data_IF_206585474312
#
_entry.id   IF_206585474312
#
_cell.length_a   1.000
_cell.length_b   1.000
_cell.length_c   1.000
_cell.angle_alpha   90.00
_cell.angle_beta   90.00
_cell.angle_gamma   90.00
#
_symmetry.space_group_name_H-M   'P 1'
#
loop_
_entity.id
_entity.type
_entity.pdbx_description
1 polymer ?
#
# COMPACT_ATOMS: atom_id res chain seq x y z
N UNK A 1 20.08 9.49 -19.07
CA UNK A 1 18.78 8.87 -19.55
C UNK A 1 17.94 9.28 -18.86
N UNK A 2 17.39 10.66 -19.61
CA UNK A 2 16.55 11.59 -18.93
C UNK A 2 15.04 10.73 -17.97
N UNK A 3 14.72 11.74 -17.17
CA UNK A 3 13.45 11.35 -16.58
C UNK A 3 12.06 11.14 -17.53
N UNK A 4 11.85 9.93 -18.06
CA UNK A 4 10.60 9.78 -18.89
C UNK A 4 9.70 9.71 -18.26
N UNK A 5 8.69 10.70 -18.65
CA UNK A 5 7.57 10.95 -17.89
C UNK A 5 6.48 9.96 -18.14
N UNK A 6 5.96 9.71 -17.07
CA UNK A 6 5.17 8.05 -16.84
C UNK A 6 4.03 8.41 -18.18
N UNK A 7 3.83 7.40 -18.56
CA UNK A 7 2.05 7.41 -19.38
C UNK A 7 1.60 6.70 -18.21
N UNK A 8 -0.12 6.92 -18.47
CA UNK A 8 -0.68 6.12 -17.27
C UNK A 8 -0.66 4.68 -17.27
N UNK A 9 -0.36 4.35 -18.43
CA UNK A 9 -0.36 2.40 -18.70
C UNK A 9 1.17 2.31 -17.33
N UNK A 10 2.37 3.06 -17.97
CA UNK A 10 3.25 2.96 -17.03
C UNK A 10 2.70 3.16 -15.62
N UNK A 11 2.10 3.57 -15.16
CA UNK A 11 1.68 3.75 -13.60
C UNK A 11 0.77 2.77 -13.84
N UNK A 12 -0.13 2.25 -14.27
CA UNK A 12 -0.79 1.44 -14.31
C UNK A 12 -0.19 -0.20 -14.03
N UNK A 13 0.94 -0.45 -14.48
CA UNK A 13 1.95 -1.24 -14.55
C UNK A 13 2.63 -1.33 -13.31
N UNK A 14 3.43 -0.10 -12.74
CA UNK A 14 3.72 0.26 -11.58
C UNK A 14 3.05 0.23 -10.27
N UNK A 15 1.42 -0.13 -10.07
CA UNK A 15 0.45 -0.12 -9.22
C UNK A 15 0.93 -1.55 -7.91
N UNK A 16 1.25 -2.14 -8.49
CA UNK A 16 1.11 -3.00 -7.21
C UNK A 16 2.63 -2.94 -6.55
N UNK A 17 3.52 -2.14 -7.42
CA UNK A 17 5.37 -2.36 -6.69
C UNK A 17 4.77 -1.00 -6.00
N UNK A 18 4.09 -0.30 -6.49
CA UNK A 18 3.67 1.19 -5.44
C UNK A 18 3.06 0.63 -3.94
N UNK A 19 1.43 -0.39 -4.32
CA UNK A 19 1.11 -0.34 -2.74
C UNK A 19 1.96 -1.71 -2.01
N UNK A 20 2.79 -2.19 -2.48
CA UNK A 20 4.19 -3.24 -1.74
C UNK A 20 5.25 -2.33 -0.94
N UNK A 21 5.08 -0.75 -1.56
CA UNK A 21 6.36 0.10 -1.40
C UNK A 21 7.72 -0.49 -1.76
N UNK A 22 7.68 -1.29 -2.75
CA UNK A 22 8.65 -2.08 -3.34
C UNK A 22 9.36 -1.06 -4.86
N UNK A 23 8.86 0.01 -5.23
CA UNK A 23 9.49 0.55 -5.79
C UNK A 23 10.69 1.28 -5.56
N UNK A 24 11.75 1.45 -6.81
CA UNK A 24 12.98 2.62 -6.35
C UNK A 24 12.38 3.61 -6.19
N UNK A 25 13.40 4.62 -5.87
CA UNK A 25 12.93 6.50 -5.47
C UNK A 25 12.93 6.53 -6.39
N UNK A 26 13.51 6.99 -7.48
CA UNK A 26 13.30 7.21 -8.64
C UNK A 26 12.10 6.86 -9.05
N UNK A 27 11.86 5.51 -9.20
CA UNK A 27 10.42 5.05 -9.86
C UNK A 27 8.76 5.88 -9.30
N UNK A 28 9.36 6.08 -7.79
CA UNK A 28 8.51 6.40 -6.70
C UNK A 28 8.46 7.74 -7.25
N UNK A 29 9.36 8.82 -7.22
CA UNK A 29 8.90 9.69 -7.96
C UNK A 29 8.71 9.92 -8.93
N UNK A 30 9.12 9.32 -10.23
CA UNK A 30 7.97 9.79 -11.09
C UNK A 30 6.60 9.05 -11.45
N UNK A 31 6.50 8.34 -10.56
CA UNK A 31 5.23 7.67 -10.37
C UNK A 31 3.66 9.04 -9.57
N UNK A 32 4.36 9.38 -8.51
CA UNK A 32 3.72 10.31 -7.93
C UNK A 32 3.66 11.68 -8.44
N UNK A 33 4.73 12.11 -9.35
CA UNK A 33 4.84 13.65 -10.10
C UNK A 33 4.21 13.25 -11.21
N UNK A 34 3.45 11.71 -11.51
CA UNK A 34 2.29 11.50 -12.65
C UNK A 34 0.69 11.66 -11.95
N UNK A 35 0.63 11.19 -10.82
CA UNK A 35 -0.36 11.34 -9.91
C UNK A 35 -0.62 12.92 -9.58
N UNK A 36 0.01 13.33 -9.73
CA UNK A 36 -0.02 15.13 -9.29
C UNK A 36 -1.05 15.92 -10.40
N UNK A 37 -0.49 15.51 -11.34
CA UNK A 37 -0.70 15.80 -13.23
C UNK A 37 -2.15 14.74 -13.55
N UNK A 38 -2.67 14.08 -13.11
CA UNK A 38 -3.65 13.03 -13.96
C UNK A 38 -5.07 12.21 -12.97
N UNK A 39 -5.77 13.40 -12.83
CA UNK A 39 -6.86 12.90 -12.04
C UNK A 39 -7.77 11.59 -12.28
N UNK A 40 -7.28 11.23 -13.53
CA UNK A 40 -8.09 10.22 -13.98
C UNK A 40 -6.69 8.72 -13.36
N UNK A 41 -6.08 8.56 -13.29
CA UNK A 41 -5.33 7.85 -12.47
C UNK A 41 -5.01 7.72 -11.08
N UNK A 42 -5.43 9.07 -10.43
CA UNK A 42 -5.47 9.16 -8.86
C UNK A 42 -7.14 8.47 -8.80
N UNK A 43 -8.30 8.15 -9.53
CA UNK A 43 -9.22 7.52 -9.43
C UNK A 43 -9.26 6.36 -9.58
N UNK A 44 -8.35 5.67 -10.40
CA UNK A 44 -7.97 4.05 -10.05
C UNK A 44 -7.21 3.81 -9.25
N UNK A 45 -6.04 4.48 -8.79
CA UNK A 45 -5.26 4.29 -8.26
C UNK A 45 -6.33 3.78 -6.55
N UNK A 46 -7.34 5.16 -6.50
CA UNK A 46 -8.44 5.06 -5.62
C UNK A 46 -9.40 3.68 -5.61
N UNK A 47 -9.99 3.58 -6.86
CA UNK A 47 -10.97 2.31 -6.98
C UNK A 47 -10.44 1.06 -6.88
N UNK A 48 -8.47 0.94 -7.06
CA UNK A 48 -8.11 -0.27 -6.36
C UNK A 48 -7.30 -0.27 -4.89
N UNK A 49 -7.55 0.28 -4.45
CA UNK A 49 -7.36 0.24 -3.07
C UNK A 49 -9.00 0.15 -2.59
N UNK A 50 -9.77 0.64 -3.02
CA UNK A 50 -11.14 0.28 -2.86
C UNK A 50 -11.53 -1.23 -2.64
N UNK A 51 -11.30 -1.85 -4.33
CA UNK A 51 -11.11 -3.16 -4.65
C UNK A 51 -10.67 -3.90 -3.20
N UNK A 52 -9.32 -3.48 -3.36
CA UNK A 52 -8.19 -4.63 -1.89
C UNK A 52 -8.79 -4.42 -1.21
N UNK A 53 -9.68 -3.15 -0.34
CA UNK A 53 -10.05 -3.06 0.63
C UNK A 53 -11.46 -3.93 1.25
N UNK A 54 -12.13 -4.02 0.25
CA UNK A 54 -13.18 -5.22 0.11
C UNK A 54 -13.27 -6.35 0.05
N UNK A 55 -11.91 -6.48 -0.40
CA UNK A 55 -11.40 -8.34 -1.12
C UNK A 55 -10.86 -8.74 0.53
N UNK A 56 -10.10 -7.64 0.63
CA UNK A 56 -9.45 -8.30 2.33
C UNK A 56 -10.63 -8.37 3.44
N UNK A 57 -11.81 -7.60 3.14
CA UNK A 57 -12.80 -8.19 4.55
C UNK A 57 -13.36 -9.40 4.07
N UNK A 58 -13.63 -9.28 2.89
CA UNK A 58 -14.72 -10.78 2.37
C UNK A 58 -13.38 -11.80 2.84
N UNK A 59 -12.56 -12.15 2.85
CA UNK A 59 -11.12 -12.95 3.51
C UNK A 59 -10.75 -12.93 3.92
N UNK A 60 -11.13 -11.94 5.07
CA UNK A 60 -10.87 -11.86 6.41
C UNK A 60 -11.07 -12.93 7.99
N UNK A 61 -9.88 -13.99 7.96
CA UNK A 61 -10.23 -14.82 9.18
C UNK A 61 -10.06 -14.20 10.21
N UNK A 62 -11.11 -14.64 11.09
CA UNK A 62 -11.34 -14.38 12.78
C UNK A 62 -9.97 -14.24 13.40
N UNK A 63 -8.75 -13.46 13.84
CA UNK A 63 -7.81 -14.22 14.53
C UNK A 63 -8.51 -14.79 15.94
N UNK A 64 -7.88 -15.77 15.97
CA UNK A 64 -8.53 -17.01 17.62
C UNK A 64 -7.70 -15.97 18.31
N UNK A 65 -8.82 -16.45 19.70
CA UNK A 65 -8.74 -15.25 20.85
C UNK A 65 -7.50 -15.76 21.36
N UNK A 66 -7.04 -16.84 21.07
CA UNK A 66 -6.09 -17.45 22.38
C UNK A 66 -4.61 -16.45 21.70
N UNK A 67 -4.56 -16.41 19.92
CA UNK A 67 -3.63 -15.64 19.39
C UNK A 67 -3.43 -13.86 19.91
N UNK A 68 -4.90 -13.30 20.01
CA UNK A 68 -4.81 -12.70 20.53
C UNK A 68 -4.69 -11.70 22.28
N UNK A 69 -4.61 -12.81 22.71
CA UNK A 69 -4.42 -12.54 24.18
C UNK A 69 -3.10 -12.72 24.06
N UNK A 70 -2.19 -13.70 23.35
CA UNK A 70 -0.84 -13.68 23.51
C UNK A 70 -0.36 -12.69 22.59
N UNK A 71 -0.45 -12.04 21.84
CA UNK A 71 -0.04 -10.74 21.11
C UNK A 71 -0.54 -9.68 21.53
N UNK A 72 -1.95 -9.45 22.62
CA UNK A 72 -1.65 -8.16 23.60
C UNK A 72 -0.53 -7.95 24.67
N UNK A 73 -0.39 -9.11 25.54
CA UNK A 73 0.52 -9.52 26.22
C UNK A 73 1.86 -9.35 25.93
N UNK A 74 2.22 -9.51 24.75
CA UNK A 74 3.96 -9.52 24.45
C UNK A 74 3.78 -7.85 24.06
N UNK A 75 2.88 -7.34 23.10
CA UNK A 75 3.12 -5.66 22.55
C UNK A 75 2.88 -5.20 24.02
N UNK A 76 2.08 -4.94 24.79
CA UNK A 76 2.00 -4.83 26.40
C UNK A 76 3.81 -4.87 27.37
N UNK A 77 4.30 -5.97 26.80
CA UNK A 77 5.28 -6.01 27.69
C UNK A 77 6.80 -5.71 26.87
N UNK A 78 6.55 -5.57 25.45
CA UNK A 78 7.57 -4.62 24.69
C UNK A 78 7.14 -2.76 24.82
N UNK A 79 5.89 -2.15 24.91
CA UNK A 79 5.10 -1.10 25.13
C UNK A 79 6.31 -0.65 26.55
N UNK A 80 6.05 -1.19 27.74
CA UNK A 80 6.56 -1.02 28.78
C UNK A 80 8.01 -0.83 28.86
N UNK A 81 8.48 -1.80 28.10
CA UNK A 81 10.47 -1.43 28.07
C UNK A 81 10.75 -0.23 26.96
N UNK A 82 9.81 0.16 26.62
CA UNK A 82 10.33 0.98 26.12
C UNK A 82 10.94 0.54 24.52
N UNK A 83 11.03 1.35 23.46
CA UNK A 83 12.01 1.72 22.22
C UNK A 83 13.17 2.41 23.10
#
# INVERSE_FOLDING_TARGET
>A
MTPKSLTCQAVIELLLEYLEESLTPEALEAFERHLEGCPACVAYLNTYKKTRELTGEVSRVPMPDEMKARLRAFLLERLARGV
#
